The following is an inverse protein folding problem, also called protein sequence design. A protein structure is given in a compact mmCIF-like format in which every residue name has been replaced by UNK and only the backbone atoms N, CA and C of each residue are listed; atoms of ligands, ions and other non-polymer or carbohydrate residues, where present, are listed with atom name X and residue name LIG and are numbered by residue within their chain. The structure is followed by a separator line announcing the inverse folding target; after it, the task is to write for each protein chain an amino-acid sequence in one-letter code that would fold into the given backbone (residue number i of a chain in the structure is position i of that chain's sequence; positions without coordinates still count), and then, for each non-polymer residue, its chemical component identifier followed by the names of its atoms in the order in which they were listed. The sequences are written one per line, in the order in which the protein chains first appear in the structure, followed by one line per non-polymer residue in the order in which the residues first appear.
data_IF_507241414993
#
_entry.id   IF_507241414993
#
_cell.length_a   1.000
_cell.length_b   1.000
_cell.length_c   1.000
_cell.angle_alpha   90.00
_cell.angle_beta   90.00
_cell.angle_gamma   90.00
#
_symmetry.space_group_name_H-M   'P 1'
#
loop_
_entity.id
_entity.type
_entity.pdbx_description
1 polymer ?
#
# COMPACT_ATOMS: atom_id res chain seq x y z
N UNK A 1 -8.94 27.70 4.66
CA UNK A 1 -7.98 27.74 5.55
C UNK A 1 -8.01 25.90 6.05
N UNK A 2 -8.72 25.41 5.46
CA UNK A 2 -9.24 24.02 5.93
C UNK A 2 -7.96 23.22 4.91
N UNK A 3 -8.27 23.54 3.37
CA UNK A 3 -7.24 22.44 2.52
C UNK A 3 -5.39 22.37 3.11
N UNK A 4 -5.17 23.77 3.03
CA UNK A 4 -3.53 23.85 3.33
C UNK A 4 -3.02 22.74 4.94
N UNK A 5 -3.85 22.85 5.72
CA UNK A 5 -3.67 21.59 7.09
C UNK A 5 -4.15 20.20 6.44
N UNK A 6 -5.04 19.97 5.74
CA UNK A 6 -5.27 19.10 4.90
C UNK A 6 -4.10 18.33 4.12
N UNK A 7 -3.74 19.28 2.97
CA UNK A 7 -2.34 18.84 2.10
C UNK A 7 -1.16 19.35 3.46
N UNK A 8 -0.94 19.39 4.22
CA UNK A 8 0.29 19.26 4.98
C UNK A 8 0.22 17.90 5.59
N UNK A 9 -0.58 17.50 6.03
CA UNK A 9 -1.17 15.67 6.57
C UNK A 9 -0.78 14.28 5.99
N UNK A 10 -1.68 15.16 4.72
CA UNK A 10 -1.57 14.35 3.50
C UNK A 10 0.15 14.18 3.28
N UNK A 11 0.64 15.11 3.21
CA UNK A 11 2.51 14.67 2.66
C UNK A 11 2.97 14.13 3.65
N UNK A 12 2.35 14.44 5.02
CA UNK A 12 3.30 13.22 6.41
C UNK A 12 2.84 11.96 6.03
N UNK A 13 1.72 11.65 5.33
CA UNK A 13 1.17 10.71 5.57
C UNK A 13 1.22 9.47 4.56
N UNK A 14 1.41 10.39 3.32
CA UNK A 14 2.17 9.55 2.47
C UNK A 14 3.00 8.52 2.14
N UNK A 15 3.92 9.25 3.10
CA UNK A 15 5.60 8.22 3.93
C UNK A 15 4.75 6.73 4.19
N UNK A 16 3.88 6.56 4.41
CA UNK A 16 3.00 5.35 4.66
C UNK A 16 3.23 4.09 3.36
N UNK A 17 3.10 4.57 2.42
CA UNK A 17 3.12 4.03 1.28
C UNK A 17 4.19 3.23 0.98
N UNK A 18 5.62 4.18 0.86
CA UNK A 18 6.88 3.32 0.74
C UNK A 18 7.34 2.03 1.63
N UNK A 19 6.48 2.32 3.34
CA UNK A 19 6.55 1.33 4.07
C UNK A 19 5.73 0.73 4.03
N UNK A 20 4.75 0.66 3.22
CA UNK A 20 3.33 -0.75 2.68
C UNK A 20 4.65 -1.43 1.96
N UNK A 21 5.22 -0.93 0.93
CA UNK A 21 5.96 -1.43 -0.39
C UNK A 21 7.24 -2.44 0.18
N UNK A 22 7.63 -1.44 1.12
CA UNK A 22 9.02 -2.02 1.93
C UNK A 22 8.54 -3.48 2.58
N UNK A 23 7.35 -3.34 2.88
CA UNK A 23 6.80 -4.57 4.00
C UNK A 23 6.30 -5.75 3.25
N UNK A 24 6.01 -5.12 1.68
CA UNK A 24 5.45 -6.27 0.95
C UNK A 24 6.66 -7.22 0.27
N UNK A 25 7.52 -6.05 0.19
CA UNK A 25 8.54 -6.65 -0.45
C UNK A 25 9.64 -8.11 0.42
N UNK A 26 9.60 -7.60 1.72
CA UNK A 26 9.97 -8.62 2.90
C UNK A 26 9.14 -9.63 2.86
N UNK A 27 7.96 -10.03 2.76
CA UNK A 27 6.70 -10.49 2.55
C UNK A 27 6.81 -11.33 1.66
N UNK A 28 8.04 -11.26 0.33
CA UNK A 28 8.23 -11.99 -0.93
C UNK A 28 9.52 -12.78 -0.45
N UNK A 29 9.80 -12.46 0.85
CA UNK A 29 11.64 -13.43 0.55
C UNK A 29 11.66 -15.06 0.88
N UNK A 30 10.20 -15.29 2.02
CA UNK A 30 10.05 -16.48 2.47
C UNK A 30 9.01 -17.00 2.10
N UNK A 31 8.93 -18.59 2.01
CA UNK A 31 7.31 -19.16 1.01
C UNK A 31 7.20 -20.02 2.07
N UNK A 32 6.01 -20.74 2.01
CA UNK A 32 5.56 -21.41 3.22
C UNK A 32 5.92 -22.81 2.35
N UNK A 33 5.78 -23.76 3.17
CA UNK A 33 5.82 -24.69 2.27
C UNK A 33 4.37 -25.62 1.95
N UNK A 34 4.20 -26.40 0.65
CA UNK A 34 2.95 -26.41 0.21
C UNK A 34 2.10 -27.24 1.06
N UNK A 35 0.88 -26.86 1.60
CA UNK A 35 0.11 -27.89 2.70
C UNK A 35 -0.27 -29.27 2.15
N UNK A 36 -0.45 -29.39 0.61
CA UNK A 36 -1.21 -30.59 -0.09
C UNK A 36 0.02 -31.12 0.01
N UNK A 37 0.79 -31.39 0.13
CA UNK A 37 2.32 -32.30 -0.41
C UNK A 37 3.04 -32.31 0.95
N UNK A 38 3.33 -31.47 1.51
CA UNK A 38 4.28 -31.11 2.65
C UNK A 38 4.05 -30.62 4.24
N UNK A 39 2.57 -30.97 4.77
CA UNK A 39 1.78 -30.79 5.73
C UNK A 39 2.38 -30.81 7.06
N UNK A 40 3.47 -31.43 7.13
CA UNK A 40 4.15 -31.57 8.48
C UNK A 40 5.39 -30.66 8.73
N UNK A 41 6.01 -30.30 7.11
CA UNK A 41 6.81 -29.20 7.07
C UNK A 41 5.85 -27.41 7.50
N UNK A 42 5.05 -27.33 6.91
CA UNK A 42 3.92 -26.38 6.66
C UNK A 42 3.48 -26.16 8.36
N UNK A 43 3.04 -27.11 8.72
CA UNK A 43 2.54 -26.50 10.77
C UNK A 43 4.10 -26.34 11.00
N UNK A 44 5.14 -26.66 10.88
CA UNK A 44 6.40 -26.60 11.84
C UNK A 44 6.34 -25.20 11.14
N UNK A 45 6.65 -24.68 10.18
CA UNK A 45 6.33 -23.17 9.55
C UNK A 45 5.52 -22.25 10.41
N UNK A 46 4.48 -22.41 9.89
CA UNK A 46 3.39 -21.55 10.68
C UNK A 46 3.14 -21.88 12.03
N UNK A 47 3.76 -22.13 12.81
CA UNK A 47 3.67 -21.90 14.36
C UNK A 47 5.01 -21.40 14.97
N UNK A 48 6.03 -20.95 13.60
CA UNK A 48 7.08 -20.06 14.33
C UNK A 48 6.75 -18.58 14.14
N UNK A 49 7.53 -18.19 15.50
CA UNK A 49 7.46 -16.50 15.43
C UNK A 49 7.62 -15.74 14.55
N UNK A 50 9.03 -16.28 13.46
CA UNK A 50 8.89 -15.54 12.37
C UNK A 50 7.55 -15.03 11.24
N UNK A 51 7.11 -16.60 11.38
CA UNK A 51 5.68 -16.55 10.51
C UNK A 51 4.47 -15.65 11.12
N UNK A 52 4.21 -15.48 12.25
CA UNK A 52 3.24 -14.61 13.11
C UNK A 52 3.55 -13.29 12.70
N UNK A 53 4.54 -13.14 12.79
CA UNK A 53 5.40 -12.14 12.57
C UNK A 53 4.91 -10.90 11.21
N UNK A 54 5.35 -11.86 10.78
CA UNK A 54 5.22 -11.38 9.05
C UNK A 54 3.95 -11.29 8.28
N UNK A 55 2.98 -12.10 9.20
CA UNK A 55 1.70 -11.53 9.20
C UNK A 55 1.01 -10.66 9.63
N UNK A 56 1.16 -10.29 10.53
CA UNK A 56 0.74 -9.25 11.49
C UNK A 56 1.29 -8.18 11.38
N UNK A 57 2.69 -8.44 10.87
CA UNK A 57 3.40 -6.95 10.69
C UNK A 57 3.84 -6.57 9.09
N UNK A 58 3.83 -7.45 8.37
CA UNK A 58 4.42 -6.80 7.23
C UNK A 58 2.69 -7.18 6.42
N UNK A 59 1.89 -7.88 6.51
CA UNK A 59 0.42 -7.79 5.58
C UNK A 59 -0.61 -7.36 6.36
N UNK A 60 -1.28 -7.41 8.30
CA UNK A 60 -1.65 -6.34 8.07
C UNK A 60 -1.37 -5.45 8.93
N UNK A 61 -0.98 -5.22 9.43
CA UNK A 61 0.12 -3.31 9.79
C UNK A 61 0.59 -2.95 8.27
N UNK A 62 0.96 -3.95 7.12
CA UNK A 62 1.27 -3.12 5.92
C UNK A 62 0.16 -2.96 5.59
N UNK A 63 -0.64 -3.56 5.60
CA UNK A 63 -2.39 -3.12 4.77
C UNK A 63 -2.72 -1.59 5.10
N UNK A 64 -2.55 -2.01 6.38
CA UNK A 64 -2.51 -0.48 7.18
C UNK A 64 -1.88 0.86 7.00
N UNK A 65 -1.05 0.64 6.83
CA UNK A 65 -0.04 1.36 6.05
C UNK A 65 -0.07 1.78 4.31
N UNK A 66 -0.51 1.22 3.64
CA UNK A 66 -0.57 0.80 2.33
C UNK A 66 -1.88 2.08 2.66
N UNK A 67 -3.43 1.97 3.43
CA UNK A 67 -4.23 2.44 3.22
C UNK A 67 -4.22 3.66 4.24
N UNK A 68 -3.66 3.73 4.53
CA UNK A 68 -2.94 5.73 5.25
C UNK A 68 -1.83 6.24 3.75
N UNK A 69 -1.42 5.71 3.37
CA UNK A 69 -0.28 6.56 2.15
C UNK A 69 -1.40 6.30 0.72
N UNK A 70 -2.09 5.64 0.42
CA UNK A 70 -2.78 5.89 -0.83
C UNK A 70 -4.13 6.48 -0.36
N UNK A 71 -4.88 6.66 0.94
CA UNK A 71 -5.42 8.03 0.96
C UNK A 71 -5.00 9.23 0.99
N UNK A 72 -3.94 9.35 1.74
CA UNK A 72 -2.60 10.46 1.52
C UNK A 72 -3.00 10.84 0.39
N UNK A 73 -2.39 10.02 -0.85
CA UNK A 73 -2.20 10.17 -2.45
C UNK A 73 -3.51 10.99 -2.99
N UNK A 74 -5.08 9.99 -2.63
CA UNK A 74 -5.52 10.48 -3.06
C UNK A 74 -6.63 12.10 -3.10
N UNK A 75 -5.99 12.55 -1.17
CA UNK A 75 -6.32 13.81 -1.13
C UNK A 75 -5.54 15.03 -1.66
N UNK A 76 -4.14 14.33 -2.26
CA UNK A 76 -3.29 15.14 -3.03
C UNK A 76 -3.04 15.39 -4.30
N UNK A 77 -4.02 14.23 -5.11
CA UNK A 77 -4.53 14.26 -6.57
C UNK A 77 -5.51 14.80 -6.68
N UNK A 78 -6.74 14.57 -5.68
CA UNK A 78 -7.89 15.22 -5.67
C UNK A 78 -7.97 16.65 -5.86
N UNK A 79 -7.26 17.78 -4.72
CA UNK A 79 -6.92 18.95 -4.33
C UNK A 79 -6.46 19.38 -5.91
N UNK A 80 -5.29 18.73 -6.40
CA UNK A 80 -4.54 19.12 -7.77
C UNK A 80 -5.60 18.77 -8.97
N UNK A 81 -6.54 18.65 -8.80
CA UNK A 81 -7.42 18.98 -10.17
C UNK A 81 -7.61 17.09 -10.38
N UNK A 82 -7.26 15.75 -10.27
CA UNK A 82 -7.66 14.44 -10.76
C UNK A 82 -8.44 13.48 -10.42
N UNK A 83 -10.11 14.71 -9.63
CA UNK A 83 -11.25 14.00 -9.21
C UNK A 83 -11.70 13.01 -9.64
N UNK A 84 -12.52 12.23 -10.87
CA UNK A 84 -13.37 11.42 -10.92
C UNK A 84 -12.67 9.65 -10.93
N UNK A 85 -11.75 9.93 -11.38
CA UNK A 85 -10.52 8.87 -11.63
C UNK A 85 -9.86 8.44 -10.43
N UNK A 86 -9.25 9.56 -9.50
CA UNK A 86 -8.40 9.41 -8.17
C UNK A 86 -10.03 8.82 -7.33
N UNK A 87 -10.68 9.03 -7.12
CA UNK A 87 -11.90 8.81 -6.18
C UNK A 87 -12.12 6.93 -6.50
N UNK A 88 -12.30 6.75 -7.69
CA UNK A 88 -12.60 5.62 -8.46
C UNK A 88 -11.28 4.80 -7.81
N UNK A 89 -10.12 5.01 -8.47
CA UNK A 89 -8.67 4.65 -7.84
C UNK A 89 -8.73 4.04 -6.30
N UNK A 90 -9.32 5.14 -5.31
CA UNK A 90 -9.20 5.10 -4.16
C UNK A 90 -10.43 4.23 -3.56
N UNK A 91 -11.18 3.96 -3.99
CA UNK A 91 -12.54 3.33 -3.85
C UNK A 91 -12.47 1.61 -3.80
N UNK A 92 -11.50 1.69 -4.94
CA UNK A 92 -11.56 0.06 -5.32
C UNK A 92 -9.79 -0.41 -4.49
N UNK A 93 -9.20 0.31 -4.31
CA UNK A 93 -7.64 0.12 -3.76
C UNK A 93 -8.25 0.22 -2.07
N UNK A 94 -9.66 0.68 -1.44
CA UNK A 94 -9.47 -0.02 -0.27
C UNK A 94 -10.56 -0.95 0.41
N UNK A 95 -11.29 -1.24 -0.88
CA UNK A 95 -12.27 -2.34 -1.29
C UNK A 95 -11.66 -3.55 -1.16
N UNK A 96 -10.66 -3.10 -2.12
CA UNK A 96 -9.57 -4.47 -2.38
C UNK A 96 -8.89 -4.91 -1.31
N UNK A 97 -7.88 -4.07 -0.74
CA UNK A 97 -7.42 -4.12 0.56
C UNK A 97 -7.94 -4.98 1.83
N UNK A 98 -8.71 -4.45 2.28
CA UNK A 98 -10.31 -4.46 3.14
C UNK A 98 -10.33 -6.41 2.87
N UNK A 99 -10.90 -6.78 1.76
CA UNK A 99 -11.02 -7.66 1.24
C UNK A 99 -10.01 -8.95 1.39
N UNK A 100 -8.50 -8.80 0.96
CA UNK A 100 -7.46 -9.14 0.92
C UNK A 100 -6.88 -9.48 2.36
N UNK A 101 -7.34 -8.61 2.96
CA UNK A 101 -7.21 -9.00 4.43
C UNK A 101 -7.64 -9.94 5.46
N UNK A 102 -8.79 -10.52 4.73
CA UNK A 102 -9.34 -12.01 5.28
C UNK A 102 -8.46 -12.76 5.37
N UNK A 103 -7.78 -13.09 4.30
CA UNK A 103 -6.24 -14.13 4.52
C UNK A 103 -5.86 -13.94 5.15
N UNK A 104 -4.76 -12.63 5.56
CA UNK A 104 -4.09 -12.14 6.30
C UNK A 104 -4.73 -12.21 7.73
N UNK A 105 -5.86 -12.30 8.16
CA UNK A 105 -6.57 -12.36 9.27
C UNK A 105 -6.01 -13.77 9.81
N UNK A 106 -7.03 -15.00 8.72
CA UNK A 106 -6.98 -16.37 8.64
C UNK A 106 -5.19 -16.69 8.86
N UNK A 107 -4.15 -16.28 7.97
CA UNK A 107 -2.73 -16.54 8.24
C UNK A 107 -2.25 -16.48 9.97
N UNK A 108 -2.52 -14.93 10.21
CA UNK A 108 -2.17 -14.86 11.42
C UNK A 108 -2.75 -15.59 12.23
N UNK A 109 -3.67 -15.62 12.50
CA UNK A 109 -4.60 -16.39 14.03
C UNK A 109 -5.38 -17.61 13.23
N UNK A 110 -5.42 -18.02 12.00
CA UNK A 110 -5.70 -19.98 12.43
C UNK A 110 -4.50 -20.79 12.13
N UNK A 111 -3.96 -20.45 11.19
CA UNK A 111 -2.89 -21.33 11.00
C UNK A 111 -1.57 -21.54 11.92
N UNK A 112 -1.41 -20.99 12.56
CA UNK A 112 -0.67 -21.26 13.51
C UNK A 112 -1.48 -22.14 14.70
N UNK A 113 -3.05 -22.06 15.01
CA UNK A 113 -3.59 -22.38 16.00
C UNK A 113 -3.58 -24.30 15.01
N UNK A 114 -3.73 -24.25 13.60
CA UNK A 114 -4.26 -25.34 12.95
C UNK A 114 -2.38 -26.21 12.72
N UNK A 115 -1.64 -25.62 12.94
CA UNK A 115 0.10 -25.92 13.02
C UNK A 115 0.26 -26.94 14.18
N UNK A 116 -0.36 -26.27 15.45
CA UNK A 116 -0.38 -26.50 16.55
C UNK A 116 -0.98 -27.83 17.00
N UNK A 117 -2.19 -27.60 16.07
CA UNK A 117 -3.27 -29.18 16.44
C UNK A 117 -2.83 -29.99 15.72
N UNK A 118 -1.98 -30.20 14.49
CA UNK A 118 -1.14 -30.98 13.88
C UNK A 118 -0.26 -31.51 14.08
N UNK A 119 0.78 -31.01 14.88
CA UNK A 119 1.99 -30.79 15.58
C UNK A 119 1.53 -32.09 17.02
N UNK A 120 0.39 -31.64 17.46
CA UNK A 120 -0.36 -32.16 19.00
C UNK A 120 -0.70 -33.62 18.44
N UNK A 121 -0.70 -33.93 17.40
CA UNK A 121 -1.20 -35.50 17.10
C UNK A 121 -2.54 -35.45 16.62
N UNK A 122 -3.27 -34.38 16.59
CA UNK A 122 -4.77 -34.55 15.67
C UNK A 122 -4.77 -34.01 14.16
N UNK A 123 -3.28 -34.66 13.68
CA UNK A 123 -3.39 -34.38 12.17
C UNK A 123 -4.44 -34.34 11.19
N UNK A 124 -5.62 -35.36 11.31
CA UNK A 124 -6.41 -35.58 10.27
C UNK A 124 -7.66 -34.43 10.68
N UNK A 125 -7.56 -33.91 12.04
CA UNK A 125 -8.53 -32.38 11.75
C UNK A 125 -7.96 -31.50 11.72
N UNK A 126 -6.64 -31.29 11.81
CA UNK A 126 -6.00 -30.36 11.40
C UNK A 126 -5.94 -30.06 9.79
N UNK A 127 -5.71 -31.09 8.95
CA UNK A 127 -5.81 -31.00 7.26
C UNK A 127 -6.93 -30.74 7.32
N UNK A 128 -8.59 -31.50 7.80
CA UNK A 128 -10.04 -30.86 7.44
C UNK A 128 -10.15 -29.15 7.75
N UNK A 129 -9.73 -28.98 9.00
CA UNK A 129 -9.60 -27.74 9.13
C UNK A 129 -9.30 -26.32 8.51
N UNK A 130 -8.00 -27.02 8.25
CA UNK A 130 -7.11 -26.06 7.02
C UNK A 130 -8.08 -26.41 5.93
N UNK A 131 -8.54 -27.58 5.26
CA UNK A 131 -9.28 -27.43 4.02
C UNK A 131 -10.72 -26.44 4.47
N UNK A 132 -11.38 -26.74 4.97
CA UNK A 132 -12.03 -25.79 5.57
C UNK A 132 -12.05 -24.25 5.20
N UNK A 133 -11.33 -23.57 6.28
CA UNK A 133 -10.61 -22.38 6.26
C UNK A 133 -10.03 -21.84 4.96
N UNK A 134 -9.14 -22.59 4.32
CA UNK A 134 -8.62 -22.24 3.27
C UNK A 134 -9.24 -23.03 2.29
N UNK A 135 -10.58 -23.19 2.25
CA UNK A 135 -11.59 -23.47 1.36
C UNK A 135 -12.01 -22.47 0.49
N UNK A 136 -12.48 -22.52 -0.93
CA UNK A 136 -14.21 -21.77 -1.52
C UNK A 136 -14.50 -20.81 -0.74
N UNK A 137 -14.85 -20.37 0.48
CA UNK A 137 -15.45 -19.34 0.43
C UNK A 137 -14.20 -18.17 0.89
N UNK A 138 -12.90 -18.59 1.32
CA UNK A 138 -11.79 -17.59 1.30
C UNK A 138 -11.39 -17.30 0.42
N UNK A 139 -11.47 -17.83 -0.44
CA UNK A 139 -10.47 -17.78 -1.88
C UNK A 139 -11.41 -16.75 -2.63
N UNK A 140 -12.82 -16.87 -2.66
CA UNK A 140 -13.90 -15.94 -3.33
C UNK A 140 -14.37 -14.61 -3.19
N UNK A 141 -13.39 -14.36 -1.59
CA UNK A 141 -13.48 -13.38 -0.49
C UNK A 141 -12.49 -12.12 -1.35
N UNK A 142 -11.13 -13.54 -1.04
CA UNK A 142 -10.00 -12.83 -1.21
C UNK A 142 -9.76 -12.13 -2.50
N UNK A 143 -9.93 -13.29 -4.14
CA UNK A 143 -9.63 -13.22 -4.93
C UNK A 143 -10.37 -11.90 -5.59
N UNK A 144 -11.41 -11.56 -5.60
CA UNK A 144 -11.90 -10.86 -6.06
C UNK A 144 -11.34 -8.96 -5.51
N UNK A 145 -10.84 -9.37 -3.66
CA UNK A 145 -10.07 -8.66 -3.49
C UNK A 145 -8.62 -7.90 -3.96
N UNK A 146 -8.00 -8.76 -4.38
CA UNK A 146 -6.57 -9.02 -5.09
C UNK A 146 -6.59 -7.89 -6.79
N UNK A 147 -8.23 -8.27 -7.37
CA UNK A 147 -8.36 -7.83 -8.53
C UNK A 147 -8.64 -6.28 -8.68
N UNK A 148 -9.29 -5.91 -7.31
CA UNK A 148 -10.28 -4.86 -7.17
C UNK A 148 -8.85 -3.89 -6.75
N UNK A 149 -7.78 -4.90 -5.60
CA UNK A 149 -6.42 -3.94 -4.98
C UNK A 149 -5.96 -3.57 -6.28
N UNK A 150 -5.61 -4.09 -7.15
CA UNK A 150 -4.40 -4.07 -8.38
C UNK A 150 -5.29 -3.13 -9.40
N UNK A 151 -6.56 -3.20 -9.69
CA UNK A 151 -6.93 -2.20 -10.46
C UNK A 151 -7.15 -0.60 -9.47
N UNK A 152 -7.62 -0.48 -8.48
CA UNK A 152 -7.42 0.19 -7.45
C UNK A 152 -5.79 0.95 -7.65
N UNK A 153 -4.49 0.52 -7.52
CA UNK A 153 -3.82 0.63 -7.74
C UNK A 153 -2.86 1.15 -9.48
N UNK A 154 -4.03 0.64 -10.27
CA UNK A 154 -3.26 0.96 -11.77
C UNK A 154 -3.91 2.23 -11.82
N UNK A 155 -5.22 2.43 -11.29
CA UNK A 155 -5.84 3.89 -11.78
C UNK A 155 -4.84 4.98 -11.20
N UNK A 156 -4.59 4.67 -9.57
CA UNK A 156 -3.87 5.59 -9.07
C UNK A 156 -2.35 5.77 -9.90
N UNK A 157 -1.98 4.84 -10.54
CA UNK A 157 -0.60 5.02 -11.15
C UNK A 157 -0.90 5.77 -12.44
N UNK A 158 -2.07 5.48 -13.68
CA UNK A 158 -2.37 6.76 -14.27
C UNK A 158 -2.88 8.02 -13.54
N UNK A 159 -3.62 7.96 -12.59
CA UNK A 159 -3.98 9.82 -11.99
C UNK A 159 -2.10 9.88 -11.98
N UNK A 160 -1.45 9.47 -11.12
CA UNK A 160 0.15 9.99 -10.79
C UNK A 160 1.15 10.23 -12.33
N UNK A 161 0.45 9.26 -13.39
CA UNK A 161 1.34 10.08 -14.42
C UNK A 161 0.67 10.82 -15.29
N UNK A 162 -0.53 11.38 -14.74
CA UNK A 162 -0.98 12.35 -15.53
C UNK A 162 -0.63 13.92 -15.17
N UNK A 163 -0.27 13.56 -13.65
CA UNK A 163 -0.11 14.71 -13.06
C UNK A 163 1.45 15.49 -13.06
N UNK A 164 0.98 16.92 -13.57
CA UNK A 164 1.89 18.11 -14.23
C UNK A 164 3.35 18.13 -12.98
N UNK A 165 3.39 17.60 -11.77
CA UNK A 165 3.92 18.00 -10.77
C UNK A 165 4.95 16.55 -10.37
N UNK A 166 4.53 15.74 -11.14
CA UNK A 166 4.93 14.44 -10.94
C UNK A 166 5.75 13.73 -12.75
N UNK A 167 7.12 13.11 -12.63
CA UNK A 167 7.39 12.74 -13.38
C UNK A 167 6.57 11.34 -14.18
N UNK A 168 6.45 11.28 -15.33
CA UNK A 168 5.24 9.92 -15.86
C UNK A 168 6.14 8.90 -15.60
N UNK A 169 7.36 8.53 -15.51
CA UNK A 169 7.43 7.38 -14.93
C UNK A 169 7.32 6.34 -13.98
N UNK A 170 7.03 7.09 -12.80
CA UNK A 170 6.75 7.43 -11.53
C UNK A 170 4.85 6.46 -11.22
N UNK A 171 3.98 7.20 -12.38
CA UNK A 171 3.02 6.55 -12.10
C UNK A 171 2.76 5.01 -13.02
N UNK A 172 3.91 5.01 -14.52
CA UNK A 172 4.03 4.39 -14.94
C UNK A 172 4.20 3.04 -14.41
N UNK A 173 5.36 2.95 -13.67
CA UNK A 173 5.76 1.91 -12.67
C UNK A 173 4.93 1.46 -11.56
N UNK A 174 3.78 2.44 -11.37
CA UNK A 174 2.84 2.21 -10.03
C UNK A 174 1.92 1.12 -10.55
N UNK A 175 1.48 1.99 -12.05
CA UNK A 175 0.32 0.96 -12.76
C UNK A 175 1.30 -0.60 -13.22
N UNK A 176 2.81 -0.87 -13.35
CA UNK A 176 2.70 -1.81 -14.24
C UNK A 176 3.19 -2.93 -12.81
N UNK A 177 3.70 -1.84 -11.84
CA UNK A 177 4.30 -3.59 -10.35
C UNK A 177 3.11 -3.61 -10.03
N UNK A 178 2.22 -3.05 -9.82
CA UNK A 178 0.99 -3.28 -8.99
C UNK A 178 0.65 -5.02 -9.54
N UNK A 179 0.03 -4.84 -10.67
CA UNK A 179 -0.39 -6.32 -11.70
C UNK A 179 1.11 -7.48 -11.59
N UNK A 180 2.08 -6.87 -12.02
CA UNK A 180 3.34 -7.87 -11.55
C UNK A 180 3.03 -8.29 -10.03
N UNK A 181 2.67 -7.56 -9.16
CA UNK A 181 3.33 -7.57 -7.86
C UNK A 181 1.77 -8.76 -7.45
N UNK A 182 0.58 -8.56 -7.94
CA UNK A 182 -0.75 -8.65 -6.78
C UNK A 182 -1.51 -9.62 -7.70
N UNK A 183 -0.72 -9.91 -9.42
CA UNK A 183 -1.30 -11.35 -9.91
C UNK A 183 -0.52 -11.66 -10.56
N UNK A 184 0.52 -11.80 -11.41
CA UNK A 184 1.16 -12.34 -11.84
C UNK A 184 2.18 -13.10 -10.71
N UNK A 185 2.77 -12.36 -9.69
CA UNK A 185 3.49 -12.99 -8.76
C UNK A 185 2.52 -13.84 -7.64
N UNK A 186 1.46 -13.56 -7.70
CA UNK A 186 0.62 -14.26 -6.79
C UNK A 186 0.47 -15.72 -7.35
N UNK A 187 0.45 -15.60 -8.78
CA UNK A 187 0.20 -17.29 -9.81
C UNK A 187 1.69 -17.78 -9.71
N UNK A 188 2.69 -17.27 -9.83
CA UNK A 188 3.66 -17.93 -9.80
C UNK A 188 4.46 -18.21 -8.96
N UNK A 189 4.02 -17.49 -7.77
CA UNK A 189 5.05 -17.73 -6.28
C UNK A 189 6.62 -17.59 -6.54
N UNK A 190 6.99 -16.47 -7.66
CA UNK A 190 8.21 -16.28 -8.35
C UNK A 190 9.33 -14.89 -7.97
N UNK A 191 9.88 -14.82 -8.35
CA UNK A 191 10.75 -13.50 -8.72
C UNK A 191 10.03 -12.57 -9.10
N UNK A 192 9.11 -12.49 -9.93
CA UNK A 192 7.84 -12.10 -10.36
C UNK A 192 7.40 -10.79 -9.42
N UNK A 193 7.12 -11.51 -7.84
CA UNK A 193 6.58 -10.87 -7.20
C UNK A 193 7.43 -10.13 -6.40
N UNK A 194 8.68 -10.20 -6.11
CA UNK A 194 10.25 -8.93 -5.68
C UNK A 194 10.22 -8.38 -6.30
N UNK A 195 10.28 -8.75 -7.37
CA UNK A 195 10.58 -7.28 -8.58
C UNK A 195 9.51 -6.34 -8.73
N UNK A 196 8.05 -7.23 -8.84
CA UNK A 196 6.74 -6.19 -8.29
C UNK A 196 7.19 -5.17 -7.01
N UNK A 197 7.15 -5.82 -6.46
CA UNK A 197 7.33 -4.86 -4.76
C UNK A 197 8.41 -3.99 -4.80
N UNK A 198 9.49 -4.30 -5.43
CA UNK A 198 11.09 -3.40 -5.54
C UNK A 198 10.40 -2.02 -6.32
N UNK A 199 9.74 -2.64 -7.51
CA UNK A 199 8.95 -1.38 -8.13
C UNK A 199 7.88 -0.37 -7.97
N UNK A 200 7.10 -1.18 -6.81
CA UNK A 200 6.15 -0.22 -5.66
C UNK A 200 7.05 0.38 -4.83
N UNK A 201 8.52 0.10 -4.22
CA UNK A 201 9.02 0.53 -3.43
C UNK A 201 9.92 2.16 -4.20
N UNK A 202 10.50 1.73 -4.99
CA UNK A 202 10.63 2.79 -6.05
C UNK A 202 9.35 3.93 -6.87
N UNK A 203 8.44 3.75 -7.09
CA UNK A 203 7.17 4.04 -7.35
C UNK A 203 6.98 5.28 -6.39
N UNK A 204 6.65 4.97 -4.69
CA UNK A 204 5.52 5.11 -4.04
C UNK A 204 6.86 5.83 -2.92
N UNK A 205 8.68 5.75 -3.30
CA UNK A 205 9.38 6.56 -2.52
C UNK A 205 9.60 7.72 -3.41
N UNK A 206 9.01 7.70 -4.42
CA UNK A 206 9.47 8.72 -5.53
C UNK A 206 8.16 9.87 -5.27
N UNK A 207 6.66 9.60 -5.15
CA UNK A 207 5.62 10.53 -5.01
C UNK A 207 5.64 10.69 -3.66
N UNK A 208 6.27 10.42 -2.67
CA UNK A 208 6.44 11.34 -1.25
C UNK A 208 7.16 12.24 -1.02
N UNK A 209 8.72 11.54 -1.76
CA UNK A 209 9.57 13.09 -2.63
C UNK A 209 9.21 14.28 -3.13
N UNK A 210 8.48 13.65 -4.11
CA UNK A 210 7.99 15.13 -5.25
C UNK A 210 6.84 15.57 -3.96
N UNK A 211 5.77 15.01 -3.61
CA UNK A 211 4.62 15.91 -2.79
C UNK A 211 5.16 16.58 -1.94
N UNK A 212 6.50 16.30 -1.33
CA UNK A 212 7.26 17.35 -0.42
C UNK A 212 7.80 18.83 -0.98
N UNK A 213 7.78 18.59 -2.50
CA UNK A 213 9.01 19.76 -3.14
C UNK A 213 8.30 20.74 -3.64
N UNK A 214 6.59 20.76 -3.76
CA UNK A 214 5.82 21.28 -4.09
C UNK A 214 5.45 22.73 -3.48
N UNK A 215 5.55 22.64 -2.32
CA UNK A 215 5.91 23.52 -0.71
C UNK A 215 6.88 24.68 -0.69
N UNK A 216 7.69 23.83 -0.84
CA UNK A 216 9.11 24.49 -0.61
C UNK A 216 9.48 26.15 -1.91
N UNK A 217 8.72 25.83 -2.98
CA UNK A 217 8.60 26.60 -3.55
C UNK A 217 7.78 27.75 -3.81
N UNK A 218 6.85 27.36 -3.33
CA UNK A 218 5.28 27.96 -3.08
C UNK A 218 5.83 28.89 -1.76
N UNK A 219 6.44 28.55 -0.70
CA UNK A 219 6.60 28.91 0.52
C UNK A 219 7.68 30.49 0.22
N UNK A 220 9.24 29.87 -0.70
CA UNK A 220 9.89 30.80 -1.01
C UNK A 220 9.66 31.90 -1.38
N UNK A 221 8.43 31.61 -2.34
CA UNK A 221 7.85 32.75 -3.02
C UNK A 221 6.70 33.59 -2.36
N UNK A 222 6.29 33.17 -1.57
CA UNK A 222 5.11 34.18 -0.39
C UNK A 222 6.31 34.43 0.65
N UNK A 223 7.43 34.26 0.71
CA UNK A 223 8.63 34.85 1.80
C UNK A 223 9.06 35.59 1.12
N UNK A 224 9.41 35.85 -0.63
CA UNK A 224 10.41 36.63 -0.74
C UNK A 224 9.24 37.81 -1.02
N UNK A 225 8.03 37.61 -1.44
CA UNK A 225 7.18 38.42 -1.97
C UNK A 225 6.97 39.50 -0.58
N UNK A 226 6.66 39.43 0.76
CA UNK A 226 6.42 40.00 1.92
C UNK A 226 7.92 40.90 2.35
N UNK A 227 8.90 40.78 2.10
CA UNK A 227 10.09 41.56 2.38
C UNK A 227 10.51 42.71 1.06
N UNK A 228 10.08 42.75 -0.16
CA UNK A 228 9.67 43.82 -0.93
C UNK A 228 8.58 44.83 -0.79
N UNK A 229 7.52 44.90 0.25
CA UNK A 229 7.03 45.79 0.39
C UNK A 229 7.09 46.73 1.29
N UNK A 230 7.51 46.75 2.61
CA UNK A 230 8.28 47.32 3.59
C UNK A 230 9.00 48.68 3.10
N UNK A 231 8.38 49.45 2.65
CA UNK A 231 9.38 51.17 2.17
C UNK A 231 9.06 51.90 0.90
N UNK A 232 7.64 52.79 0.91
CA UNK A 232 8.08 53.89 0.27
C UNK A 232 6.52 54.50 0.46
N UNK A 233 6.17 55.04 1.99
CA UNK A 233 5.13 55.43 2.33
C UNK A 233 5.32 57.27 1.79
N UNK A 234 4.40 58.10 1.08
CA UNK A 234 4.69 58.97 0.90
C UNK A 234 4.90 60.15 1.57
N UNK A 235 5.10 61.23 1.52
CA UNK A 235 5.69 62.65 2.57
C UNK A 235 4.39 63.53 2.25
N UNK A 236 3.82 63.58 3.70
CA UNK A 236 2.83 64.89 4.26
C UNK A 236 3.75 65.98 3.99
N UNK A 237 2.29 66.62 2.99
CA UNK A 237 2.85 68.06 2.83
C UNK A 237 1.56 68.47 3.95
N UNK A 238 1.54 69.05 4.82
CA UNK A 238 0.83 69.66 5.60
C UNK A 238 1.20 71.07 5.36
N UNK A 239 -0.19 72.45 5.37
CA UNK A 239 -0.59 73.04 4.98
C UNK A 239 -0.71 73.74 6.65
#
# INVERSE_FOLDING_TARGET
MTDVRLERYARVLVWAAPIWAVLLFIGTLDHQPPPQTAFAEYARFITTATFLASHLVASILGAAFGTLGFAALFVILVQRGAGALTTWAFALFVIGNTLVTSVFGAAAFAQPAIGRMYLAGATAQAVALQDDIYGIPLFATALPGVVLLTVGLVLFGIATARAVWLPRWVGITLAVSAPLFGIVGFILADVVQSVGAAGLIVCTLAIAVFAGRGSRAESERYGAGGVAGAGSGPPHTGA
#
